data_IF_832262421879
#
_entry.id   IF_832262421879
#
_cell.length_a   1.000
_cell.length_b   1.000
_cell.length_c   1.000
_cell.angle_alpha   90.00
_cell.angle_beta   90.00
_cell.angle_gamma   90.00
#
_symmetry.space_group_name_H-M   'P 1'
#
loop_
_entity.id
_entity.type
_entity.pdbx_description
1 polymer ?
#
# COMPACT_ATOMS: atom_id res chain seq x y z
N UNK A 1 -13.14 -5.18 11.39
CA UNK A 1 -13.28 -3.84 10.51
C UNK A 1 -12.11 -4.20 9.86
N UNK A 2 -11.89 -4.19 8.72
CA UNK A 2 -10.43 -4.39 7.79
C UNK A 2 -9.25 -3.39 8.32
N UNK A 3 -8.27 -3.96 8.69
CA UNK A 3 -6.92 -3.30 9.10
C UNK A 3 -5.94 -3.06 7.61
N UNK A 4 -5.78 -1.93 7.80
CA UNK A 4 -5.09 -1.60 6.58
C UNK A 4 -3.19 -0.74 7.26
N UNK A 5 -2.52 -1.00 6.27
CA UNK A 5 -0.77 -0.49 6.89
C UNK A 5 -0.44 0.50 5.36
N UNK A 6 -0.63 1.75 5.54
CA UNK A 6 -0.16 2.65 4.55
C UNK A 6 1.14 2.85 4.71
N UNK A 7 2.24 3.39 3.90
CA UNK A 7 3.03 3.48 3.72
C UNK A 7 3.65 5.21 2.75
N UNK A 8 3.51 5.97 3.20
CA UNK A 8 3.49 6.89 2.71
C UNK A 8 4.41 8.20 3.71
N UNK A 9 5.38 8.42 2.55
CA UNK A 9 6.27 9.88 3.74
C UNK A 9 6.05 11.09 3.28
N UNK A 10 5.10 11.75 2.56
CA UNK A 10 4.28 13.09 3.09
C UNK A 10 3.60 12.87 4.44
N UNK A 11 3.95 13.95 5.01
CA UNK A 11 2.72 13.88 6.07
C UNK A 11 1.25 14.21 6.06
N UNK A 12 1.26 15.39 4.96
CA UNK A 12 -0.13 15.54 4.48
C UNK A 12 -0.85 14.72 4.19
N UNK A 13 -0.06 13.81 2.90
CA UNK A 13 -0.74 13.15 2.31
C UNK A 13 -1.18 12.30 2.93
N UNK A 14 -0.66 11.47 3.71
CA UNK A 14 -0.46 10.75 4.69
C UNK A 14 -1.89 10.12 5.92
N UNK A 15 -2.07 12.02 6.42
CA UNK A 15 -2.36 12.02 7.03
C UNK A 15 -4.07 11.73 6.13
N UNK A 16 -4.58 12.46 5.18
CA UNK A 16 -5.68 13.04 4.15
C UNK A 16 -6.06 11.65 4.09
N UNK A 17 -4.63 10.73 3.07
CA UNK A 17 -5.45 9.29 3.09
C UNK A 17 -6.11 8.77 4.27
N UNK A 18 -5.67 8.44 5.39
CA UNK A 18 -5.47 7.73 6.75
C UNK A 18 -7.31 8.44 6.81
N UNK A 19 -7.38 9.93 6.66
CA UNK A 19 -9.00 10.08 7.12
C UNK A 19 -10.06 9.81 6.59
N UNK A 20 -9.62 9.48 5.17
CA UNK A 20 -10.44 9.40 4.08
C UNK A 20 -10.91 8.03 4.06
N UNK A 21 -9.91 6.58 4.30
CA UNK A 21 -9.78 5.70 4.89
C UNK A 21 -11.33 5.04 6.53
N UNK A 22 -10.75 6.05 7.05
CA UNK A 22 -11.51 5.76 8.56
C UNK A 22 -12.51 6.16 8.52
N UNK A 23 -12.84 7.47 7.63
CA UNK A 23 -14.11 7.51 7.43
C UNK A 23 -15.02 6.82 6.62
N UNK A 24 -14.35 5.58 5.74
CA UNK A 24 -15.13 4.50 4.86
C UNK A 24 -15.06 3.30 5.72
N UNK A 25 -14.70 3.41 7.15
CA UNK A 25 -15.15 2.08 7.89
C UNK A 25 -13.68 1.37 8.06
N UNK A 26 -12.23 1.52 7.79
CA UNK A 26 -11.22 1.19 7.89
C UNK A 26 -10.50 1.58 9.03
N UNK A 27 -9.94 0.43 9.38
CA UNK A 27 -8.66 0.77 10.61
C UNK A 27 -7.24 0.82 9.92
N UNK A 28 -6.68 2.19 10.09
CA UNK A 28 -5.51 2.17 9.43
C UNK A 28 -4.29 2.80 10.23
N UNK A 29 -3.14 2.06 9.78
CA UNK A 29 -1.82 2.81 10.68
C UNK A 29 -0.96 3.33 9.44
N UNK A 30 -0.55 4.66 9.55
CA UNK A 30 0.16 5.25 8.85
C UNK A 30 1.67 5.09 9.39
N UNK A 31 2.46 4.80 8.63
CA UNK A 31 3.89 4.95 8.36
C UNK A 31 4.70 5.78 7.22
N UNK A 32 5.95 6.49 7.76
CA UNK A 32 6.45 7.49 7.31
C UNK A 32 7.24 6.93 6.17
N UNK A 33 7.75 5.49 6.01
CA UNK A 33 8.57 4.70 5.43
C UNK A 33 8.38 3.42 5.63
N UNK A 34 9.23 2.67 5.05
CA UNK A 34 9.17 1.07 4.85
C UNK A 34 9.75 0.10 6.53
N UNK A 35 10.69 1.30 6.75
CA UNK A 35 11.64 0.74 7.89
C UNK A 35 11.26 -0.09 8.68
N UNK A 36 10.82 -0.16 9.48
CA UNK A 36 9.68 -0.56 10.04
C UNK A 36 8.33 -1.40 9.72
N UNK A 37 7.54 -1.04 8.76
CA UNK A 37 6.74 -2.09 8.11
C UNK A 37 7.05 -3.68 8.86
N UNK A 38 8.10 -4.13 8.52
CA UNK A 38 7.84 -5.79 8.61
C UNK A 38 7.58 -5.96 9.91
N UNK A 39 8.35 -5.22 11.07
CA UNK A 39 8.15 -5.44 12.61
C UNK A 39 6.98 -5.18 12.82
N UNK A 40 5.88 -4.21 12.55
CA UNK A 40 5.10 -3.63 12.81
C UNK A 40 3.72 -4.76 12.29
N UNK A 41 4.10 -5.32 11.08
CA UNK A 41 2.94 -6.52 10.40
C UNK A 41 3.31 -7.68 11.45
N UNK A 42 4.44 -8.13 12.07
CA UNK A 42 4.79 -9.09 12.69
C UNK A 42 3.53 -9.20 13.80
N UNK A 43 3.78 -8.04 14.34
CA UNK A 43 2.95 -7.71 15.89
C UNK A 43 1.42 -7.25 15.24
N UNK A 44 1.18 -6.76 14.66
CA UNK A 44 -0.06 -6.21 13.62
C UNK A 44 -0.15 -6.60 12.35
N UNK A 45 -0.70 -8.02 12.38
CA UNK A 45 -1.28 -8.64 10.76
C UNK A 45 -2.25 -7.72 10.05
N UNK A 46 -1.87 -7.23 9.57
CA UNK A 46 -2.86 -6.33 8.37
C UNK A 46 -3.51 -7.39 7.29
N UNK A 47 -4.88 -6.47 6.81
CA UNK A 47 -5.28 -7.28 5.55
C UNK A 47 -5.04 -6.69 4.08
N UNK A 48 -4.52 -5.74 4.32
CA UNK A 48 -4.29 -4.73 3.25
C UNK A 48 -3.10 -3.83 3.02
N UNK A 49 -2.52 -3.70 2.78
CA UNK A 49 -1.21 -2.41 2.33
C UNK A 49 -0.87 -1.87 1.41
N UNK A 50 -1.08 -0.56 1.92
CA UNK A 50 -0.90 0.75 0.40
C UNK A 50 0.55 1.00 0.55
N UNK A 51 1.55 1.07 -0.08
CA UNK A 51 2.71 1.66 -0.86
C UNK A 51 2.59 2.45 -1.61
N UNK A 52 3.15 3.96 -1.27
CA UNK A 52 3.57 4.72 -2.25
C UNK A 52 5.03 4.46 -2.88
N UNK A 53 5.29 4.57 -4.34
CA UNK A 53 6.58 4.17 -4.77
C UNK A 53 7.51 5.38 -4.64
N UNK A 54 6.76 6.81 -3.76
CA UNK A 54 7.98 8.07 -4.31
C UNK A 54 8.51 7.67 -2.77
N UNK A 55 8.97 6.66 -2.40
CA UNK A 55 9.26 6.76 -0.89
C UNK A 55 11.15 6.81 -1.14
N UNK A 56 11.37 7.51 -0.34
CA UNK A 56 13.11 8.38 -0.55
C UNK A 56 13.94 7.35 0.03
N UNK A 57 13.75 6.69 1.15
CA UNK A 57 14.65 5.48 1.81
C UNK A 57 14.89 4.15 1.34
N UNK A 58 13.90 3.46 1.10
CA UNK A 58 13.08 2.06 0.59
C UNK A 58 12.58 2.29 -1.25
N UNK A 59 12.84 1.44 -1.84
CA UNK A 59 12.15 1.41 -2.99
C UNK A 59 10.81 0.70 -2.64
N UNK A 60 9.86 1.13 -3.02
CA UNK A 60 8.61 0.40 -2.67
C UNK A 60 8.58 -0.79 -3.21
N UNK A 61 9.12 -1.01 -4.12
CA UNK A 61 9.39 -2.12 -5.10
C UNK A 61 9.85 -3.23 -4.11
N UNK A 62 11.28 -2.82 -3.54
CA UNK A 62 11.96 -3.50 -2.64
C UNK A 62 11.50 -4.40 -1.93
N UNK A 63 10.39 -2.65 -1.09
CA UNK A 63 10.20 -3.35 -0.23
C UNK A 63 8.58 -4.32 -0.18
N UNK A 64 8.14 -4.42 -1.38
CA UNK A 64 7.10 -5.66 -1.71
C UNK A 64 7.98 -7.13 -1.56
N UNK A 65 9.36 -7.28 -2.26
CA UNK A 65 10.05 -8.30 -2.47
C UNK A 65 10.33 -8.61 -0.93
N UNK A 66 10.57 -7.97 -0.03
CA UNK A 66 11.02 -8.57 1.04
C UNK A 66 9.86 -8.95 2.01
N UNK A 67 8.78 -8.12 1.59
CA UNK A 67 7.56 -8.95 2.45
C UNK A 67 7.09 -10.50 1.83
N UNK A 68 7.48 -10.58 0.40
CA UNK A 68 7.28 -11.92 0.29
C UNK A 68 8.20 -12.79 0.60
N UNK A 69 9.59 -12.12 0.81
CA UNK A 69 10.54 -13.21 0.90
C UNK A 69 10.61 -13.62 1.93
N UNK A 70 10.22 -13.00 2.80
CA UNK A 70 9.46 -13.05 4.27
C UNK A 70 8.39 -14.14 4.57
N UNK A 71 7.77 -14.62 3.42
CA UNK A 71 6.46 -15.50 3.47
C UNK A 71 5.13 -14.78 3.85
N UNK A 72 5.45 -12.98 3.88
CA UNK A 72 4.03 -12.11 4.11
C UNK A 72 3.02 -12.42 2.74
N UNK A 73 1.80 -12.80 2.75
CA UNK A 73 1.09 -12.79 1.47
C UNK A 73 -0.08 -11.89 1.85
N UNK A 74 -0.19 -10.60 2.17
CA UNK A 74 -0.91 -9.98 2.80
C UNK A 74 -0.90 -8.91 1.36
N UNK A 75 -2.28 -8.86 0.70
CA UNK A 75 -2.54 -7.75 -0.76
C UNK A 75 -1.73 -6.56 -0.82
N UNK A 76 -1.23 -6.36 -1.81
CA UNK A 76 -0.30 -4.98 -1.41
C UNK A 76 -0.83 -3.89 -2.76
N UNK A 77 -1.37 -3.14 -2.45
CA UNK A 77 -1.63 -2.43 -3.31
C UNK A 77 -0.36 -0.79 -3.19
N UNK A 78 -0.03 -0.77 -4.85
CA UNK A 78 1.06 0.13 -4.74
C UNK A 78 0.00 1.68 -5.66
N UNK A 79 0.42 2.80 -5.18
CA UNK A 79 0.36 4.04 -5.48
C UNK A 79 1.16 4.79 -6.43
N UNK A 80 0.89 5.25 -6.97
CA UNK A 80 2.28 5.85 -7.80
C UNK A 80 1.82 7.09 -8.95
N UNK A 81 2.21 8.26 -8.90
CA UNK A 81 2.33 9.40 -9.78
C UNK A 81 3.05 8.84 -11.08
N UNK A 82 3.89 8.24 -11.22
CA UNK A 82 5.12 7.86 -12.02
C UNK A 82 3.80 6.78 -13.34
N UNK A 83 4.07 7.18 -14.93
CA UNK A 83 3.40 6.48 -15.84
C UNK A 83 4.66 6.14 -16.62
N UNK A 84 5.08 5.00 -16.25
CA UNK A 84 5.91 4.23 -16.82
C UNK A 84 5.58 3.16 -17.67
N UNK A 85 6.21 2.98 -18.89
CA UNK A 85 6.07 1.95 -19.82
C UNK A 85 6.58 0.78 -19.27
N UNK A 86 5.74 -0.14 -18.82
CA UNK A 86 5.27 -1.75 -18.22
C UNK A 86 5.44 -1.73 -16.85
N UNK A 87 5.04 -0.42 -16.19
CA UNK A 87 5.01 -0.43 -14.96
C UNK A 87 4.18 -1.60 -14.18
N UNK A 88 2.96 -1.76 -14.98
CA UNK A 88 2.40 -2.83 -14.16
C UNK A 88 2.65 -4.06 -14.21
N UNK A 89 3.37 -4.70 -14.90
CA UNK A 89 3.98 -6.02 -15.03
C UNK A 89 5.14 -5.94 -14.31
N UNK A 90 5.94 -5.18 -14.01
CA UNK A 90 7.15 -4.95 -13.36
C UNK A 90 6.66 -4.76 -11.79
N UNK A 91 5.98 -4.33 -11.06
CA UNK A 91 4.68 -4.01 -9.92
C UNK A 91 4.68 -5.84 -9.84
N UNK A 92 3.98 -5.92 -10.90
CA UNK A 92 2.91 -7.41 -10.25
C UNK A 92 4.10 -8.20 -10.68
N UNK A 93 5.50 -8.40 -11.01
CA UNK A 93 6.65 -9.52 -11.21
C UNK A 93 7.62 -9.16 -9.49
N UNK A 94 7.20 -8.19 -8.64
CA UNK A 94 7.53 -8.05 -7.36
C UNK A 94 6.63 -8.32 -6.33
N UNK A 95 5.52 -9.10 -6.63
CA UNK A 95 4.48 -9.60 -5.81
C UNK A 95 3.43 -9.03 -5.40
N UNK A 96 3.21 -7.62 -5.75
CA UNK A 96 2.34 -6.71 -5.27
C UNK A 96 1.16 -7.26 -5.94
N UNK A 97 -0.15 -6.71 -5.88
CA UNK A 97 -1.21 -7.33 -6.31
C UNK A 97 -1.60 -6.49 -7.37
N UNK A 98 -1.85 -4.93 -7.27
CA UNK A 98 -2.52 -4.06 -7.94
C UNK A 98 -1.74 -2.74 -7.93
N UNK A 99 -1.73 -2.05 -8.83
CA UNK A 99 -1.34 -0.50 -9.33
C UNK A 99 -1.86 0.52 -9.39
N UNK A 100 -2.26 1.69 -8.77
CA UNK A 100 -3.39 2.56 -9.23
C UNK A 100 -2.23 3.68 -9.04
N UNK A 101 -2.38 4.55 -10.36
CA UNK A 101 -1.34 5.63 -10.62
C UNK A 101 -2.83 6.99 -10.07
N UNK A 102 -1.72 7.90 -9.79
CA UNK A 102 -2.23 9.21 -9.36
C UNK A 102 -2.74 10.22 -10.35
N UNK A 103 -3.17 10.73 -10.65
CA UNK A 103 -4.35 10.99 -9.53
C UNK A 103 -5.51 10.16 -9.90
N UNK A 104 -6.21 9.22 -8.77
CA UNK A 104 -6.98 8.65 -8.30
C UNK A 104 -8.45 9.29 -8.59
N UNK A 105 -9.77 8.36 -8.64
CA UNK A 105 -10.53 8.85 -8.04
C UNK A 105 -10.62 8.14 -6.59
N UNK A 106 -11.53 8.68 -5.72
CA UNK A 106 -11.34 7.97 -4.39
C UNK A 106 -12.44 7.08 -4.04
N UNK A 107 -13.46 6.68 -4.77
CA UNK A 107 -14.30 5.95 -4.66
C UNK A 107 -13.80 4.92 -5.56
N UNK A 108 -13.15 4.99 -6.47
CA UNK A 108 -12.74 3.65 -7.28
C UNK A 108 -11.44 3.20 -6.83
N UNK A 109 -10.73 3.82 -5.69
CA UNK A 109 -9.82 3.19 -4.86
C UNK A 109 -10.38 2.33 -4.05
N UNK A 110 -11.14 2.81 -3.59
CA UNK A 110 -11.84 2.06 -1.75
C UNK A 110 -12.89 0.84 -3.08
N UNK A 111 -13.26 1.10 -3.73
CA UNK A 111 -13.63 -0.49 -4.50
C UNK A 111 -12.56 -0.92 -4.81
N UNK A 112 -11.53 -1.00 -5.27
CA UNK A 112 -10.09 -1.83 -5.54
C UNK A 112 -9.60 -2.16 -4.78
N UNK A 113 -9.82 -1.71 -3.20
CA UNK A 113 -9.22 -2.07 -2.00
C UNK A 113 -10.13 -3.17 -1.62
N UNK A 114 -11.63 -2.91 -1.52
CA UNK A 114 -12.36 -3.94 -1.59
C UNK A 114 -12.49 -4.91 -1.82
N UNK A 115 -12.10 -5.25 -3.23
CA UNK A 115 -12.12 -6.26 -4.03
C UNK A 115 -10.95 -7.44 -3.79
N UNK A 116 -9.58 -6.80 -3.68
CA UNK A 116 -8.53 -7.46 -2.80
C UNK A 116 -8.68 -8.15 -1.37
N UNK A 117 -9.61 -7.14 -0.85
CA UNK A 117 -9.74 -8.35 0.44
C UNK A 117 -10.76 -9.13 0.27
N UNK A 118 -11.31 -8.90 -0.97
CA UNK A 118 -12.62 -10.35 -1.01
C UNK A 118 -12.37 -11.54 -1.97
N UNK A 119 -10.97 -11.43 -2.23
CA UNK A 119 -10.57 -11.82 -3.35
C UNK A 119 -9.96 -13.31 -2.24
#
# INVERSE_FOLDING_TARGET
MPYVVLVEDDALVRKLLEKRLVAAGWNVRGLRDGRNLMAHLQEHPADLILIDLGLPHIDGLALVEMLRSHGIDTPVMILTAYDLPHLHATVRSTGANELVQKPYDQEELLQRMQRLLAA
#
